data_IF_168904528351
#
_entry.id   IF_168904528351
#
_cell.length_a   1.000
_cell.length_b   1.000
_cell.length_c   1.000
_cell.angle_alpha   90.00
_cell.angle_beta   90.00
_cell.angle_gamma   90.00
#
_symmetry.space_group_name_H-M   'P 1'
#
loop_
_entity.id
_entity.type
_entity.pdbx_description
1 polymer ?
#
# COMPACT_ATOMS: atom_id res chain seq x y z
N UNK A 1 -15.16 15.88 -26.83
CA UNK A 1 -14.12 15.32 -25.65
C UNK A 1 -14.95 15.05 -24.33
N UNK A 2 -14.73 14.63 -23.94
CA UNK A 2 -15.05 13.66 -21.99
C UNK A 2 -14.14 14.81 -21.22
N UNK A 3 -14.37 15.59 -20.10
CA UNK A 3 -13.60 15.99 -19.22
C UNK A 3 -13.48 15.21 -18.07
N UNK A 4 -12.79 15.01 -16.99
CA UNK A 4 -12.35 14.06 -16.25
C UNK A 4 -11.69 15.00 -15.53
N UNK A 5 -12.05 14.96 -13.59
CA UNK A 5 -11.04 15.53 -12.94
C UNK A 5 -9.07 14.30 -12.78
N UNK A 6 -8.48 15.06 -12.12
CA UNK A 6 -7.30 14.53 -12.39
C UNK A 6 -7.37 12.78 -11.78
N UNK A 7 -7.33 11.51 -12.36
CA UNK A 7 -6.77 10.55 -11.46
C UNK A 7 -6.00 10.03 -10.47
N UNK A 8 -6.62 8.91 -9.54
CA UNK A 8 -5.41 8.60 -8.70
C UNK A 8 -4.92 7.88 -8.23
N UNK A 9 -3.75 7.02 -8.55
CA UNK A 9 -3.23 5.67 -8.30
C UNK A 9 -2.43 5.62 -7.12
N UNK A 10 -3.33 4.70 -6.12
CA UNK A 10 -2.70 4.28 -4.78
C UNK A 10 -2.15 3.32 -4.78
N UNK A 11 -1.55 2.59 -6.13
CA UNK A 11 -0.48 1.72 -5.74
C UNK A 11 0.59 1.59 -6.88
N UNK A 12 1.40 1.85 -6.89
CA UNK A 12 2.18 2.34 -7.95
C UNK A 12 3.77 1.61 -7.20
N UNK A 13 4.31 1.17 -7.99
CA UNK A 13 6.39 1.07 -7.54
C UNK A 13 7.30 1.45 -8.33
N UNK A 14 7.59 2.90 -7.89
CA UNK A 14 8.80 3.20 -8.65
C UNK A 14 9.90 3.06 -8.47
N UNK A 15 10.36 2.01 -7.27
CA UNK A 15 11.58 1.23 -7.58
C UNK A 15 13.22 2.20 -7.51
N UNK A 16 12.55 3.50 -7.33
CA UNK A 16 13.86 4.43 -6.57
C UNK A 16 13.59 4.83 -4.73
N UNK A 17 14.04 4.83 -3.87
CA UNK A 17 15.58 4.52 -4.16
C UNK A 17 16.01 3.21 -4.70
N UNK A 18 17.26 2.92 -5.05
CA UNK A 18 18.10 1.77 -5.43
C UNK A 18 17.81 0.60 -6.68
N UNK A 19 16.80 0.80 -7.35
CA UNK A 19 16.39 0.04 -8.56
C UNK A 19 16.28 0.85 -9.53
N UNK A 20 16.53 2.18 -9.87
CA UNK A 20 16.59 3.23 -10.96
C UNK A 20 16.78 2.59 -12.30
N UNK A 21 17.39 1.63 -12.37
CA UNK A 21 17.33 0.49 -13.86
C UNK A 21 15.55 0.37 -14.45
N UNK A 22 15.02 0.22 -13.58
CA UNK A 22 13.55 -0.41 -13.34
C UNK A 22 12.81 0.63 -14.10
N UNK A 23 12.75 1.85 -13.01
CA UNK A 23 11.99 2.46 -12.98
C UNK A 23 12.36 3.63 -12.17
N UNK A 24 12.23 4.89 -12.23
CA UNK A 24 12.39 6.19 -11.05
C UNK A 24 11.42 6.79 -11.48
N UNK A 25 11.24 7.83 -10.03
CA UNK A 25 10.55 9.19 -9.89
C UNK A 25 10.11 9.55 -11.38
N UNK A 26 11.05 10.21 -11.92
CA UNK A 26 10.65 10.59 -13.47
C UNK A 26 10.25 10.01 -14.36
N UNK A 27 10.57 8.52 -14.94
CA UNK A 27 10.33 7.90 -15.61
C UNK A 27 8.44 7.38 -15.21
N UNK A 28 8.94 6.98 -13.86
CA UNK A 28 7.19 6.13 -13.65
C UNK A 28 6.07 7.77 -13.68
N UNK A 29 6.27 8.97 -12.96
CA UNK A 29 5.66 9.96 -12.56
C UNK A 29 4.98 10.71 -14.61
N UNK A 30 6.31 10.36 -15.15
CA UNK A 30 5.97 10.63 -16.84
C UNK A 30 5.00 9.25 -17.20
N UNK A 31 4.97 8.13 -17.06
CA UNK A 31 4.22 7.01 -17.70
C UNK A 31 2.39 7.53 -17.04
N UNK A 32 2.60 7.97 -15.22
CA UNK A 32 0.75 8.20 -14.78
C UNK A 32 0.98 9.38 -15.09
N UNK A 33 1.23 10.54 -15.73
CA UNK A 33 0.66 11.78 -16.52
C UNK A 33 0.24 10.74 -17.69
N UNK A 34 0.85 10.39 -18.44
CA UNK A 34 0.20 9.78 -19.60
C UNK A 34 -0.96 9.14 -19.55
N UNK A 35 -0.97 7.95 -18.63
CA UNK A 35 -2.05 7.23 -18.32
C UNK A 35 -3.38 7.99 -17.84
N UNK A 36 -3.42 9.52 -17.98
CA UNK A 36 -4.43 10.62 -16.46
C UNK A 36 -4.29 10.44 -15.61
N UNK A 37 -3.33 10.16 -14.92
CA UNK A 37 -3.30 10.03 -13.25
C UNK A 37 -2.53 11.08 -12.96
N UNK A 38 -2.70 12.16 -12.33
CA UNK A 38 -2.12 13.32 -11.63
C UNK A 38 -2.04 13.12 -10.20
N UNK A 39 -2.13 11.93 -9.77
CA UNK A 39 -1.54 11.74 -8.28
C UNK A 39 -1.14 10.07 -8.10
N UNK A 40 0.10 10.25 -7.37
CA UNK A 40 0.47 8.37 -7.34
C UNK A 40 0.60 8.20 -5.89
N UNK A 41 0.42 7.16 -5.27
CA UNK A 41 0.82 6.68 -4.17
C UNK A 41 2.06 5.66 -4.08
N UNK A 42 3.11 5.93 -4.10
CA UNK A 42 4.46 5.09 -3.97
C UNK A 42 4.72 3.66 -2.47
N UNK A 43 4.66 2.73 -3.46
CA UNK A 43 4.90 1.73 -2.11
C UNK A 43 6.12 1.43 -1.23
N UNK A 44 6.73 1.50 -0.37
CA UNK A 44 7.90 1.25 0.16
C UNK A 44 8.67 0.21 0.23
N UNK A 45 8.44 -1.13 -0.61
CA UNK A 45 9.14 -2.02 -1.08
C UNK A 45 10.84 -1.09 -1.72
N UNK A 46 10.88 -0.69 -2.34
CA UNK A 46 12.48 0.15 -2.40
C UNK A 46 13.91 -0.96 -1.80
N UNK A 47 14.90 -0.61 -2.40
CA UNK A 47 16.26 -0.54 -1.97
C UNK A 47 16.90 0.31 -1.75
N UNK A 48 17.38 0.87 -0.07
CA UNK A 48 16.35 0.07 1.10
C UNK A 48 14.77 0.28 1.12
N UNK A 49 14.24 -0.73 1.69
CA UNK A 49 12.64 -0.36 2.32
C UNK A 49 12.56 0.88 2.64
N UNK A 50 11.41 1.65 2.63
CA UNK A 50 10.86 2.89 3.29
C UNK A 50 10.16 2.50 4.51
N UNK A 51 10.79 2.51 5.83
CA UNK A 51 10.32 2.29 6.75
C UNK A 51 10.53 2.64 8.37
N UNK A 52 11.51 3.74 7.79
CA UNK A 52 11.80 4.57 8.69
C UNK A 52 12.57 6.36 8.80
N UNK A 53 12.14 7.47 9.01
CA UNK A 53 13.03 8.61 8.86
C UNK A 53 13.45 8.69 7.82
N UNK A 54 14.94 8.07 7.95
CA UNK A 54 15.60 8.29 7.04
C UNK A 54 15.32 7.92 5.42
N UNK A 55 14.73 6.63 5.47
CA UNK A 55 14.03 6.12 4.29
C UNK A 55 13.32 6.91 3.52
N UNK A 56 12.21 7.24 4.73
CA UNK A 56 11.23 8.27 4.22
C UNK A 56 12.09 9.20 3.70
N UNK A 57 12.87 10.19 4.27
CA UNK A 57 13.50 11.26 3.91
C UNK A 57 13.96 11.06 2.27
N UNK A 58 14.81 9.72 2.28
CA UNK A 58 15.49 9.75 0.82
C UNK A 58 14.33 9.47 -0.01
N UNK A 59 13.22 8.69 0.22
CA UNK A 59 12.44 9.05 -0.97
C UNK A 59 11.59 9.72 -1.45
N UNK A 60 11.48 10.44 -0.42
CA UNK A 60 10.40 12.12 -0.53
C UNK A 60 11.82 13.17 -1.28
N UNK A 61 12.54 12.96 -0.59
CA UNK A 61 13.78 13.91 -1.38
C UNK A 61 13.96 13.69 -2.56
N UNK A 62 14.39 12.34 -3.63
CA UNK A 62 14.49 11.78 -5.08
C UNK A 62 12.67 12.14 -5.54
N UNK A 63 11.88 12.18 -4.66
CA UNK A 63 10.50 12.42 -5.65
C UNK A 63 10.12 14.11 -5.36
N UNK A 64 10.93 15.25 -4.61
CA UNK A 64 10.82 16.45 -4.95
C UNK A 64 11.60 16.72 -5.74
N UNK A 65 12.73 16.27 -6.32
CA UNK A 65 13.30 16.66 -7.44
C UNK A 65 13.25 15.78 -8.95
N UNK A 66 12.28 14.91 -8.78
CA UNK A 66 12.03 14.33 -10.02
C UNK A 66 10.38 13.72 -10.09
N UNK A 67 9.74 14.21 -9.49
CA UNK A 67 8.43 13.54 -9.79
C UNK A 67 7.77 15.04 -10.86
N UNK A 68 6.65 14.53 -11.59
CA UNK A 68 6.03 15.65 -12.46
C UNK A 68 4.28 15.30 -12.54
N UNK A 69 3.67 14.87 -11.54
CA UNK A 69 2.68 14.98 -11.11
C UNK A 69 2.67 14.87 -9.36
N UNK A 70 1.32 14.98 -8.76
CA UNK A 70 1.48 14.67 -7.38
C UNK A 70 1.85 13.49 -6.54
N UNK A 71 2.27 13.58 -5.66
CA UNK A 71 2.44 12.23 -5.03
C UNK A 71 2.85 11.92 -3.62
N UNK A 72 2.02 11.21 -2.75
CA UNK A 72 2.50 10.15 -1.45
C UNK A 72 3.47 9.31 -1.56
N UNK A 73 3.92 9.11 -0.90
CA UNK A 73 4.90 7.80 -0.31
C UNK A 73 4.54 7.12 1.16
N UNK A 74 4.19 5.61 0.87
CA UNK A 74 3.79 5.05 2.25
C UNK A 74 4.60 4.59 2.69
N UNK A 75 4.91 4.07 3.96
CA UNK A 75 5.79 3.72 5.01
C UNK A 75 5.55 2.10 5.28
N UNK A 76 6.75 1.54 4.88
CA UNK A 76 6.63 -0.45 5.19
C UNK A 76 6.57 -0.28 6.75
N UNK A 77 5.39 -1.31 7.06
CA UNK A 77 5.58 -1.92 8.26
C UNK A 77 6.44 -3.39 8.31
N UNK A 78 7.81 -3.05 8.94
CA UNK A 78 8.71 -4.26 9.51
C UNK A 78 8.52 -4.76 11.23
N UNK A 79 9.19 -5.61 11.40
CA UNK A 79 8.67 -6.55 12.57
C UNK A 79 9.08 -5.57 13.68
N UNK A 80 9.86 -4.93 14.12
CA UNK A 80 10.27 -3.89 15.05
C UNK A 80 10.27 -2.40 15.33
N UNK A 81 8.90 -1.80 13.99
CA UNK A 81 9.19 -0.61 13.45
C UNK A 81 7.88 0.00 13.68
N UNK A 82 7.03 -0.59 14.77
CA UNK A 82 5.80 0.03 15.19
C UNK A 82 5.67 1.18 15.77
N UNK A 83 6.32 2.02 16.79
CA UNK A 83 6.38 2.72 17.43
C UNK A 83 7.02 4.02 16.10
N UNK A 84 8.18 4.10 15.27
CA UNK A 84 8.13 4.35 14.73
C UNK A 84 7.86 4.67 13.23
N UNK A 85 6.65 4.04 12.72
CA UNK A 85 5.56 3.32 11.48
C UNK A 85 4.69 4.67 12.45
N UNK A 86 4.24 4.73 13.62
CA UNK A 86 3.02 5.59 14.09
C UNK A 86 3.83 7.22 14.42
N UNK A 87 4.49 7.27 14.82
CA UNK A 87 5.47 8.59 14.79
C UNK A 87 5.61 9.65 13.38
N UNK A 88 5.21 8.82 12.25
CA UNK A 88 5.77 9.40 10.97
C UNK A 88 4.51 9.11 9.88
N UNK A 89 3.31 9.30 10.74
CA UNK A 89 1.80 8.89 10.14
C UNK A 89 1.83 9.83 9.11
N UNK A 90 2.16 11.07 10.21
CA UNK A 90 1.54 12.36 8.78
C UNK A 90 2.32 13.11 7.88
N UNK A 91 3.45 11.83 7.71
CA UNK A 91 4.54 12.54 6.55
C UNK A 91 4.24 11.09 5.43
N UNK A 92 4.11 10.16 6.00
CA UNK A 92 3.57 9.33 4.99
C UNK A 92 1.95 9.12 4.18
N UNK A 93 1.99 8.56 3.29
CA UNK A 93 0.79 8.16 2.60
C UNK A 93 -0.65 7.58 3.53
N UNK A 94 0.32 6.22 4.02
CA UNK A 94 -0.38 5.39 4.71
C UNK A 94 0.72 4.38 5.43
N UNK A 95 0.59 3.34 6.38
CA UNK A 95 1.33 2.23 6.56
C UNK A 95 1.02 1.17 5.40
N UNK A 96 1.72 0.62 5.04
CA UNK A 96 1.32 -0.94 4.01
C UNK A 96 2.10 -1.99 4.66
N UNK A 97 1.26 -3.55 4.99
CA UNK A 97 1.75 -4.33 5.73
C UNK A 97 2.12 -5.27 4.23
N UNK A 98 3.26 -5.80 4.35
CA UNK A 98 2.97 -7.21 3.77
C UNK A 98 3.07 -8.24 4.66
N UNK A 99 1.57 -9.38 4.33
CA UNK A 99 1.50 -10.39 5.20
C UNK A 99 1.54 -11.87 4.85
N UNK A 100 1.75 -11.77 3.16
CA UNK A 100 2.26 -12.45 2.80
C UNK A 100 4.04 -12.53 2.27
N UNK A 101 4.21 -13.87 1.20
CA UNK A 101 5.63 -13.30 0.32
C UNK A 101 5.88 -12.16 0.00
N UNK A 102 6.95 -11.11 0.52
CA UNK A 102 7.54 -10.30 0.16
C UNK A 102 9.15 -10.21 0.45
N UNK A 103 9.84 -9.01 0.11
CA UNK A 103 11.20 -9.03 -0.39
C UNK A 103 11.44 -8.35 0.81
N UNK A 104 12.62 -8.84 1.83
CA UNK A 104 13.19 -8.46 2.25
C UNK A 104 12.89 -7.80 3.56
N UNK A 105 12.91 -6.84 4.61
CA UNK A 105 12.85 -6.54 5.79
C UNK A 105 11.21 -6.22 5.97
N UNK A 106 10.24 -6.09 5.39
CA UNK A 106 9.06 -5.99 5.42
C UNK A 106 7.88 -7.13 5.69
N UNK A 107 8.54 -8.14 5.87
CA UNK A 107 7.76 -9.96 6.31
C UNK A 107 6.99 -9.74 7.50
N UNK A 108 5.93 -9.93 7.34
CA UNK A 108 5.32 -9.93 8.40
C UNK A 108 4.36 -11.46 8.59
N UNK A 109 5.17 -12.21 9.32
CA UNK A 109 4.55 -13.56 8.99
C UNK A 109 4.05 -14.05 10.28
N UNK A 110 3.72 -13.62 11.20
CA UNK A 110 3.38 -13.48 12.35
C UNK A 110 2.14 -12.90 12.69
N UNK A 111 0.76 -13.12 13.27
CA UNK A 111 0.32 -12.32 13.79
C UNK A 111 0.74 -11.26 15.25
N UNK A 112 1.52 -11.41 15.89
CA UNK A 112 2.25 -11.34 16.84
C UNK A 112 3.08 -9.47 16.55
N UNK A 113 3.48 -9.72 15.19
CA UNK A 113 3.97 -8.74 14.88
C UNK A 113 3.29 -7.49 13.91
N UNK A 114 1.49 -7.90 13.86
CA UNK A 114 0.95 -7.31 13.40
C UNK A 114 -0.08 -6.46 14.75
N UNK A 115 -0.17 -6.83 15.48
CA UNK A 115 -0.68 -5.82 16.80
C UNK A 115 -0.13 -5.17 16.82
N UNK A 116 1.34 -4.76 17.32
CA UNK A 116 1.69 -3.46 17.68
C UNK A 116 1.58 -2.61 16.27
N UNK A 117 1.58 -2.82 15.46
CA UNK A 117 1.24 -1.58 14.27
C UNK A 117 -0.65 -1.48 14.54
N UNK A 118 -1.47 -2.38 14.82
CA UNK A 118 -2.81 -2.33 14.53
C UNK A 118 -3.26 -1.37 15.76
N UNK A 119 -2.18 -1.12 17.10
CA UNK A 119 -2.80 -0.34 18.21
C UNK A 119 -2.15 0.87 18.29
N UNK A 120 -0.86 0.83 17.37
CA UNK A 120 -0.10 2.19 17.80
C UNK A 120 0.00 2.80 16.36
N UNK A 121 -0.58 2.38 15.45
CA UNK A 121 -0.63 3.23 14.06
C UNK A 121 -1.60 4.36 14.29
N UNK A 122 -1.79 5.18 14.22
CA UNK A 122 -2.78 6.53 14.49
C UNK A 122 -4.55 6.26 13.54
N UNK A 123 -4.89 6.23 14.69
CA UNK A 123 -6.70 5.77 13.66
C UNK A 123 -7.46 6.61 12.68
N UNK A 124 -6.72 7.69 12.08
CA UNK A 124 -7.20 8.63 11.21
C UNK A 124 -6.55 8.05 9.72
N UNK A 125 -5.75 7.69 10.14
CA UNK A 125 -4.74 6.99 8.78
C UNK A 125 -5.32 5.72 8.67
N UNK A 126 -5.65 4.81 7.10
CA UNK A 126 -5.79 3.55 7.29
C UNK A 126 -4.33 2.96 7.63
N UNK A 127 -4.64 1.21 7.08
CA UNK A 127 -3.53 0.17 7.45
C UNK A 127 -3.75 -0.12 5.56
N UNK A 128 -3.12 -0.59 4.97
CA UNK A 128 -2.88 -1.00 3.66
C UNK A 128 -2.46 -2.06 3.51
N UNK A 129 -3.23 -3.80 3.25
CA UNK A 129 -2.48 -5.13 3.48
C UNK A 129 -2.22 -5.65 2.07
N UNK A 130 -1.09 -5.78 2.15
CA UNK A 130 -0.81 -6.87 0.66
C UNK A 130 -1.20 -8.51 1.81
N UNK A 131 -1.98 -8.84 1.17
CA UNK A 131 -2.61 -10.25 2.03
C UNK A 131 -3.68 -11.15 0.45
N UNK A 132 -3.42 -12.18 0.56
CA UNK A 132 -4.17 -13.45 0.13
C UNK A 132 -4.99 -14.66 0.38
N UNK A 133 -5.74 -14.48 0.69
CA UNK A 133 -6.73 -16.20 0.98
C UNK A 133 -7.05 -15.63 2.63
N UNK A 134 -5.76 -16.44 3.65
CA UNK A 134 -6.01 -16.63 5.28
C UNK A 134 -5.25 -15.88 5.57
N UNK A 135 -4.23 -14.85 5.10
CA UNK A 135 -4.22 -13.58 5.36
C UNK A 135 -4.83 -12.10 5.28
N UNK A 136 -5.65 -12.64 4.74
CA UNK A 136 -6.95 -11.35 4.26
C UNK A 136 -8.04 -11.88 5.33
N UNK A 137 -8.38 -12.94 5.37
CA UNK A 137 -9.15 -13.34 6.27
C UNK A 137 -8.60 -12.58 8.11
N UNK A 138 -7.78 -12.77 8.28
CA UNK A 138 -7.12 -12.36 9.98
C UNK A 138 -6.85 -10.91 9.23
N UNK A 139 -6.75 -10.30 8.19
CA UNK A 139 -6.39 -8.90 8.38
C UNK A 139 -7.62 -8.14 8.58
N UNK A 140 -8.83 -9.04 7.83
CA UNK A 140 -9.95 -8.62 8.21
C UNK A 140 -10.30 -8.47 9.68
N UNK A 141 -10.36 -9.74 10.37
CA UNK A 141 -10.58 -9.49 11.72
C UNK A 141 -9.95 -8.85 12.64
N UNK A 142 -9.02 -8.64 12.40
CA UNK A 142 -8.17 -6.88 12.86
C UNK A 142 -8.79 -5.98 12.79
N UNK A 143 -8.88 -5.62 11.90
CA UNK A 143 -10.14 -4.41 11.56
C UNK A 143 -11.43 -4.62 12.72
N UNK A 144 -11.96 -5.83 12.89
CA UNK A 144 -13.24 -5.62 13.60
C UNK A 144 -12.76 -5.60 14.91
N UNK A 145 -11.57 -6.39 15.08
CA UNK A 145 -11.13 -6.45 16.41
C UNK A 145 -11.01 -4.70 17.17
N UNK A 146 -10.03 -4.67 16.24
CA UNK A 146 -9.31 -2.85 16.60
C UNK A 146 -10.18 -1.76 16.10
N UNK A 147 -11.09 -2.05 15.60
CA UNK A 147 -12.13 -1.33 15.24
C UNK A 147 -11.73 -0.16 14.69
N UNK A 148 -10.74 -0.52 13.73
CA UNK A 148 -10.33 0.55 12.26
C UNK A 148 -10.37 0.03 10.98
N UNK A 149 -9.97 1.29 10.01
CA UNK A 149 -9.90 0.75 8.59
C UNK A 149 -9.21 0.03 8.67
N UNK A 150 -9.44 -1.10 7.13
CA UNK A 150 -8.28 -1.66 6.82
C UNK A 150 -8.78 -1.41 5.06
N UNK A 151 -7.63 -1.45 4.12
CA UNK A 151 -8.00 -1.56 2.88
C UNK A 151 -7.06 -2.79 2.82
N UNK A 152 -7.56 -3.60 1.48
CA UNK A 152 -7.43 -4.58 0.92
C UNK A 152 -6.35 -4.70 -0.33
N UNK A 153 -5.31 -4.85 -0.79
CA UNK A 153 -4.72 -4.68 -1.64
C UNK A 153 -4.79 -5.49 -3.32
N UNK A 154 -4.72 -4.87 -4.32
CA UNK A 154 -5.08 -6.04 -5.71
C UNK A 154 -5.81 -7.36 -5.50
N UNK A 155 -7.19 -7.12 -4.86
CA UNK A 155 -7.85 -8.63 -5.03
C UNK A 155 -7.39 -8.99 -5.95
N UNK A 156 -7.81 -10.52 -6.38
CA UNK A 156 -7.65 -11.42 -7.51
C UNK A 156 -8.49 -12.58 -7.49
N UNK A 157 -9.05 -12.97 -6.29
CA UNK A 157 -9.90 -13.74 -6.16
C UNK A 157 -11.43 -13.93 -6.03
N UNK A 158 -12.22 -14.51 -5.90
CA UNK A 158 -13.45 -14.33 -6.09
C UNK A 158 -13.91 -14.90 -4.60
N UNK A 159 -13.39 -15.61 -4.04
CA UNK A 159 -13.34 -15.87 -2.73
C UNK A 159 -12.97 -14.67 -1.79
N UNK A 160 -12.27 -14.35 -2.44
CA UNK A 160 -11.75 -12.95 -1.25
C UNK A 160 -12.66 -11.78 -1.53
N UNK A 161 -13.22 -11.90 -2.86
CA UNK A 161 -14.64 -10.46 -3.08
C UNK A 161 -15.62 -11.15 -2.37
N UNK A 162 -16.09 -12.35 -2.12
CA UNK A 162 -16.97 -12.70 -1.35
C UNK A 162 -17.14 -12.31 0.11
N UNK A 163 -15.76 -12.50 1.00
CA UNK A 163 -15.56 -12.33 2.10
C UNK A 163 -15.44 -10.94 2.19
N UNK A 164 -15.25 -9.83 1.55
CA UNK A 164 -14.87 -8.71 1.68
C UNK A 164 -15.99 -8.26 1.77
N UNK A 165 -16.78 -9.07 0.88
CA UNK A 165 -18.31 -7.79 0.65
C UNK A 165 -19.50 -9.02 2.01
N UNK A 166 -18.76 -9.86 2.43
CA UNK A 166 -19.86 -9.70 3.61
C UNK A 166 -18.91 -9.45 5.04
N UNK A 167 -18.23 -9.06 4.77
CA UNK A 167 -17.60 -8.34 6.15
C UNK A 167 -18.00 -6.84 5.99
N UNK A 168 -18.30 -5.93 4.69
CA UNK A 168 -18.96 -4.50 4.70
C UNK A 168 -20.32 -5.11 5.15
N UNK A 169 -21.26 -6.10 4.94
CA UNK A 169 -22.75 -6.45 5.32
C UNK A 169 -22.69 -6.25 6.68
N UNK A 170 -21.89 -6.77 7.40
CA UNK A 170 -21.68 -6.81 8.60
C UNK A 170 -20.72 -5.88 9.63
N UNK A 171 -21.11 -4.21 9.08
CA UNK A 171 -20.16 -2.89 9.07
C UNK A 171 -18.66 -3.19 9.50
N UNK A 172 -18.20 -4.03 9.42
CA UNK A 172 -16.55 -4.17 9.14
C UNK A 172 -15.64 -2.78 8.39
N UNK A 173 -15.31 -1.97 8.93
CA UNK A 173 -14.57 -1.11 8.19
C UNK A 173 -13.39 -1.35 7.32
N UNK A 174 -13.45 -2.02 5.99
CA UNK A 174 -12.94 -2.71 5.20
C UNK A 174 -13.39 -2.17 3.69
N UNK A 175 -12.39 -2.01 2.90
CA UNK A 175 -12.08 -1.29 1.60
C UNK A 175 -10.91 -2.58 0.95
N UNK A 176 -11.07 -2.10 -0.24
CA UNK A 176 -10.26 -2.62 -1.69
C UNK A 176 -9.83 -2.41 -2.47
N UNK A 177 -9.21 -2.70 -3.60
CA UNK A 177 -8.72 -2.71 -4.63
C UNK A 177 -8.20 -3.58 -6.13
N UNK A 178 -8.38 -3.50 -6.84
CA UNK A 178 -8.31 -4.34 -8.00
C UNK A 178 -7.96 -3.63 -8.41
N UNK A 179 -6.54 -5.01 -9.41
CA UNK A 179 -5.43 -4.22 -10.61
C UNK A 179 -6.21 -4.74 -11.64
N UNK A 180 -5.96 -4.16 -12.55
CA UNK A 180 -6.70 -4.14 -13.98
C UNK A 180 -6.43 -5.59 -14.91
N UNK A 181 -5.08 -6.09 -14.55
CA UNK A 181 -4.33 -7.51 -14.89
C UNK A 181 -4.96 -8.14 -14.39
N UNK A 182 -6.05 -8.24 -13.32
CA UNK A 182 -7.12 -9.43 -12.41
C UNK A 182 -8.66 -8.79 -13.38
N UNK A 183 -8.52 -8.05 -14.08
CA UNK A 183 -9.68 -8.14 -14.49
C UNK A 183 -10.09 -8.28 -16.37
N UNK A 184 -8.76 -8.50 -16.82
CA UNK A 184 -8.59 -8.31 -18.53
C UNK A 184 -7.62 -9.97 -18.54
N UNK A 185 -6.75 -10.41 -17.64
CA UNK A 185 -5.79 -11.41 -17.88
C UNK A 185 -6.04 -12.70 -16.68
N UNK A 186 -6.53 -13.80 -17.41
CA UNK A 186 -6.31 -15.26 -16.86
C UNK A 186 -5.21 -16.06 -17.34
N UNK A 187 -5.35 -17.17 -16.27
CA UNK A 187 -4.83 -18.03 -16.94
C UNK A 187 -4.85 -19.23 -17.56
N UNK A 188 -4.49 -19.18 -19.17
CA UNK A 188 -5.15 -19.69 -20.03
C UNK A 188 -5.85 -19.02 -21.35
N UNK A 189 -5.93 -17.91 -21.43
CA UNK A 189 -6.05 -17.17 -22.23
C UNK A 189 -5.16 -16.41 -23.24
#
# INVERSE_FOLDING_TARGET
>A
MLKLPGLIDPHVHLREPGATHKEDWDSGTAAALAGGFTMVLAMPNTKPPIFDAGTLDLALSAAQQKARCDYAQYLGAGPDNAEVAAALADKAASLKMYLDMTFGQLRLDDMSLWMPHFEKYPRQYPIVAHSESRSMAAAILFAAIYDRPVHIAHISLREEVLLIKAAKEKGIKVTCEVCPHHLFLAEGG
#
